data_IF_430350085072
#
_entry.id   IF_430350085072
#
_cell.length_a   1.000
_cell.length_b   1.000
_cell.length_c   1.000
_cell.angle_alpha   90.00
_cell.angle_beta   90.00
_cell.angle_gamma   90.00
#
_symmetry.space_group_name_H-M   'P 1'
#
loop_
_entity.id
_entity.type
_entity.pdbx_description
1 polymer ?
#
# COMPACT_ATOMS: atom_id res chain seq x y z
N UNK A 1 -4.00 14.57 -11.11
CA UNK A 1 -3.34 14.11 -9.55
C UNK A 1 -2.84 13.10 -10.18
N UNK A 2 -1.67 12.43 -9.34
CA UNK A 2 -0.93 11.46 -9.29
C UNK A 2 -1.15 10.44 -8.19
N UNK A 3 -1.74 9.23 -7.86
CA UNK A 3 -1.35 8.93 -6.57
C UNK A 3 -0.50 8.04 -6.44
N UNK A 4 0.20 8.35 -5.15
CA UNK A 4 1.33 7.64 -4.37
C UNK A 4 1.10 6.95 -3.12
N UNK A 5 1.47 5.75 -2.97
CA UNK A 5 1.06 4.89 -1.98
C UNK A 5 2.80 4.99 -1.36
N UNK A 6 3.09 5.33 0.12
CA UNK A 6 4.29 5.56 0.79
C UNK A 6 4.44 4.61 1.73
N UNK A 7 5.45 4.09 2.34
CA UNK A 7 5.63 3.48 3.36
C UNK A 7 6.74 4.31 4.73
N UNK A 8 5.64 4.63 5.76
CA UNK A 8 6.35 5.12 6.63
C UNK A 8 6.97 3.64 7.88
N UNK A 9 8.28 3.24 7.75
CA UNK A 9 9.07 1.93 8.75
C UNK A 9 10.34 2.27 8.52
N UNK A 10 10.14 2.98 9.93
CA UNK A 10 11.86 3.42 10.53
C UNK A 10 12.51 2.08 10.69
N UNK A 11 13.87 2.36 10.14
CA UNK A 11 14.58 1.21 10.23
C UNK A 11 16.04 1.64 10.91
N UNK A 12 16.47 0.85 12.22
CA UNK A 12 17.77 0.97 13.07
C UNK A 12 19.07 0.65 12.17
N UNK A 13 20.10 1.43 11.89
CA UNK A 13 21.19 1.37 11.35
C UNK A 13 22.55 0.84 12.78
N UNK A 14 23.05 -0.50 12.93
CA UNK A 14 23.94 -0.05 14.08
C UNK A 14 25.58 -0.35 12.99
N UNK A 15 26.20 -0.21 13.60
CA UNK A 15 27.45 -0.26 12.86
C UNK A 15 28.12 -1.04 13.62
N UNK A 16 29.28 -2.01 13.11
CA UNK A 16 29.97 -3.40 13.83
C UNK A 16 31.59 -3.17 13.46
N UNK A 17 32.30 -3.34 14.58
CA UNK A 17 33.64 -3.44 13.89
C UNK A 17 34.22 -4.68 14.63
N UNK A 18 34.84 -5.92 13.68
CA UNK A 18 35.72 -7.07 14.08
C UNK A 18 37.08 -6.72 14.17
N UNK A 19 37.91 -7.24 14.36
CA UNK A 19 39.11 -7.20 13.94
C UNK A 19 39.36 -8.77 13.42
N UNK A 20 40.39 -8.46 12.57
CA UNK A 20 40.57 -9.66 12.03
C UNK A 20 42.01 -10.33 11.90
N UNK A 21 43.04 -9.91 12.53
CA UNK A 21 44.26 -9.83 12.65
C UNK A 21 44.89 -8.86 13.01
N UNK A 22 45.57 -7.88 11.93
CA UNK A 22 45.84 -6.54 11.90
C UNK A 22 44.84 -5.44 11.30
N UNK A 23 43.67 -6.16 10.69
CA UNK A 23 43.01 -5.43 10.16
C UNK A 23 41.37 -5.40 10.81
N UNK A 24 40.99 -3.66 10.89
CA UNK A 24 39.44 -3.13 11.22
C UNK A 24 38.33 -3.75 10.00
N UNK A 25 38.07 -4.75 10.27
CA UNK A 25 36.60 -4.84 9.33
C UNK A 25 35.23 -4.07 10.04
N UNK A 26 34.91 -3.27 9.03
CA UNK A 26 33.43 -2.61 9.42
C UNK A 26 32.05 -2.97 8.65
N UNK A 27 30.87 -3.41 9.42
CA UNK A 27 30.00 -3.78 8.64
C UNK A 27 28.88 -3.07 9.86
N UNK A 28 27.91 -3.31 8.84
CA UNK A 28 26.28 -2.51 9.53
C UNK A 28 25.42 -3.92 9.35
N UNK A 29 24.78 -3.84 10.39
CA UNK A 29 23.19 -4.42 10.67
C UNK A 29 22.05 -3.38 10.43
N UNK A 30 21.16 -3.90 9.77
CA UNK A 30 19.41 -2.99 10.28
C UNK A 30 18.66 -4.02 10.82
N UNK A 31 18.16 -3.55 11.38
CA UNK A 31 16.58 -3.80 12.31
C UNK A 31 15.72 -3.53 12.39
N UNK A 32 14.35 -3.80 12.45
CA UNK A 32 13.19 -2.38 12.44
C UNK A 32 13.29 -1.52 13.72
N UNK A 33 13.23 -0.98 13.59
CA UNK A 33 12.59 0.16 14.97
C UNK A 33 11.30 0.05 15.25
N UNK A 34 11.55 0.04 16.76
CA UNK A 34 10.50 0.29 18.15
C UNK A 34 9.49 1.10 17.33
N UNK A 35 10.10 2.15 16.67
CA UNK A 35 9.06 3.43 16.66
C UNK A 35 7.87 2.89 15.83
N UNK A 36 7.00 3.84 16.02
CA UNK A 36 5.32 3.50 15.22
C UNK A 36 5.97 3.42 13.24
N UNK A 37 4.92 2.54 13.27
CA UNK A 37 5.16 2.44 11.17
C UNK A 37 3.43 2.63 10.96
N UNK A 38 3.40 3.26 9.74
CA UNK A 38 2.20 3.37 9.17
C UNK A 38 2.37 3.61 7.30
N UNK A 39 1.22 3.29 6.74
CA UNK A 39 0.98 4.24 5.41
C UNK A 39 0.40 5.19 4.87
N UNK A 40 0.68 5.82 3.93
CA UNK A 40 0.11 7.14 3.29
C UNK A 40 -0.57 6.61 1.73
N UNK A 41 -1.47 6.96 1.41
CA UNK A 41 -2.20 7.07 0.04
C UNK A 41 -1.77 9.09 -0.06
N UNK A 42 -1.02 9.20 -1.10
CA UNK A 42 -1.19 10.90 -1.47
C UNK A 42 -1.62 11.30 -2.64
N UNK A 43 -2.26 12.02 -2.81
CA UNK A 43 -2.99 12.51 -4.30
C UNK A 43 -1.92 13.83 -4.40
N UNK A 44 -1.15 13.80 -5.54
CA UNK A 44 -0.26 14.86 -5.66
C UNK A 44 -0.83 15.77 -7.15
N UNK A 45 -0.96 16.80 -7.04
CA UNK A 45 -0.80 17.63 -8.53
C UNK A 45 0.70 17.51 -9.04
N UNK A 46 0.57 17.36 -10.37
CA UNK A 46 1.87 17.15 -11.03
C UNK A 46 2.15 18.86 -11.84
N UNK A 47 1.35 19.23 -11.65
CA UNK A 47 1.89 20.71 -12.26
C UNK A 47 2.39 21.34 -11.20
N UNK A 48 1.71 21.39 -9.83
CA UNK A 48 2.34 22.26 -8.63
C UNK A 48 3.49 21.55 -8.22
N UNK A 49 3.73 20.10 -7.80
CA UNK A 49 4.10 19.16 -7.04
C UNK A 49 3.82 19.37 -5.54
N UNK A 50 2.17 20.27 -5.30
CA UNK A 50 1.36 20.25 -3.70
C UNK A 50 0.76 18.97 -3.79
N UNK A 51 0.39 18.36 -2.57
CA UNK A 51 0.07 17.41 -1.89
C UNK A 51 -1.83 17.93 -1.74
N UNK A 52 -2.55 17.57 -2.36
CA UNK A 52 -3.88 17.80 -2.71
C UNK A 52 -4.55 17.46 -1.36
N UNK A 53 -4.69 15.86 -1.14
CA UNK A 53 -5.03 15.05 -0.32
C UNK A 53 -3.90 14.00 0.57
N UNK A 54 -4.20 13.45 1.44
CA UNK A 54 -3.34 12.04 1.98
C UNK A 54 -4.40 11.57 3.04
N UNK A 55 -4.31 10.23 2.72
CA UNK A 55 -5.03 9.22 3.31
C UNK A 55 -3.87 7.78 4.71
N UNK A 56 -4.02 8.53 5.56
CA UNK A 56 -2.94 7.65 6.23
C UNK A 56 -3.76 5.93 6.87
N UNK A 57 -2.56 4.62 6.83
CA UNK A 57 -3.36 3.80 6.80
C UNK A 57 -2.72 3.13 8.35
N UNK A 58 -2.97 2.43 9.11
CA UNK A 58 -2.36 2.10 10.26
C UNK A 58 -1.63 1.00 9.49
N UNK A 59 -0.96 0.62 9.03
CA UNK A 59 0.41 -0.30 8.77
C UNK A 59 0.67 0.09 7.24
N UNK A 60 1.98 -0.08 7.04
CA UNK A 60 2.87 0.12 5.59
C UNK A 60 2.28 -0.11 4.65
N UNK A 61 1.94 0.49 3.67
CA UNK A 61 1.57 0.43 2.44
C UNK A 61 2.29 -0.41 1.39
N UNK A 62 2.24 -1.60 1.44
CA UNK A 62 3.14 -2.61 0.05
C UNK A 62 2.47 -2.12 -1.39
N UNK A 63 1.35 -2.29 -1.33
CA UNK A 63 0.22 -2.11 -2.87
C UNK A 63 0.48 -0.87 -3.88
N UNK A 64 0.38 -1.40 -4.68
CA UNK A 64 -0.16 0.30 -5.40
C UNK A 64 -1.39 0.46 -5.41
N UNK A 65 -1.79 1.54 -6.14
CA UNK A 65 -3.59 2.21 -5.99
C UNK A 65 -3.88 1.88 -8.08
N UNK A 66 -5.07 1.72 -7.93
CA UNK A 66 -5.86 1.82 -9.03
C UNK A 66 -6.50 3.01 -9.49
N UNK A 67 -5.92 4.27 -10.31
CA UNK A 67 -7.04 5.51 -10.38
C UNK A 67 -8.13 5.08 -11.90
N UNK A 68 -9.07 5.30 -11.86
CA UNK A 68 -10.18 5.18 -12.76
C UNK A 68 -10.93 6.30 -13.20
N UNK A 69 -11.11 6.62 -14.32
CA UNK A 69 -11.50 7.52 -15.28
C UNK A 69 -13.33 7.77 -14.38
N UNK A 70 -13.99 7.34 -13.31
CA UNK A 70 -14.98 7.13 -12.89
C UNK A 70 -14.71 8.07 -11.40
N UNK A 71 -13.63 8.53 -11.73
CA UNK A 71 -13.36 9.84 -10.49
C UNK A 71 -12.80 8.73 -9.24
N UNK A 72 -12.61 7.29 -9.28
CA UNK A 72 -12.03 6.15 -7.61
C UNK A 72 -11.05 6.17 -8.27
N UNK A 73 -10.04 6.11 -6.73
CA UNK A 73 -8.79 5.60 -6.25
C UNK A 73 -9.25 4.07 -5.37
N UNK A 74 -8.61 2.87 -6.13
CA UNK A 74 -8.88 2.23 -5.24
C UNK A 74 -7.35 1.53 -4.56
N UNK A 75 -7.28 1.08 -3.39
CA UNK A 75 -6.47 1.04 -2.10
C UNK A 75 -6.52 -0.42 -1.74
N UNK A 76 -5.51 -1.30 -1.25
CA UNK A 76 -5.36 -2.09 -0.22
C UNK A 76 -4.19 -2.15 0.37
N UNK A 77 -4.80 -2.62 1.92
CA UNK A 77 -4.33 -2.64 3.02
C UNK A 77 -3.52 -3.75 3.78
N UNK A 78 -3.02 -3.55 4.49
CA UNK A 78 -2.25 -4.87 4.90
C UNK A 78 -3.15 -5.83 5.77
N UNK A 79 -4.34 -5.12 6.44
CA UNK A 79 -5.01 -5.30 7.49
C UNK A 79 -6.16 -6.43 6.42
N UNK A 80 -6.39 -6.25 5.23
CA UNK A 80 -7.60 -6.77 4.53
C UNK A 80 -8.61 -5.88 4.11
N UNK A 81 -8.38 -4.21 4.61
CA UNK A 81 -9.15 -3.50 3.75
C UNK A 81 -9.10 -3.15 2.40
N UNK A 82 -10.10 -3.41 1.56
CA UNK A 82 -10.02 -2.99 0.02
C UNK A 82 -10.91 -1.57 -0.06
N UNK A 83 -10.21 -0.97 0.04
CA UNK A 83 -11.12 1.01 -0.27
C UNK A 83 -11.10 1.41 -1.75
N UNK A 84 -11.95 2.27 -1.40
CA UNK A 84 -12.46 3.16 -3.03
C UNK A 84 -12.72 4.63 -2.57
N UNK A 85 -12.22 5.28 -3.13
CA UNK A 85 -11.84 7.05 -2.39
C UNK A 85 -12.32 7.39 -3.86
N UNK A 86 -12.98 9.01 -3.50
CA UNK A 86 -12.95 9.73 -4.77
C UNK A 86 -11.59 10.31 -5.05
N UNK A 87 -11.44 10.44 -6.09
CA UNK A 87 -10.30 10.43 -6.25
C UNK A 87 -9.23 12.02 -6.47
N UNK A 88 -10.89 13.11 -6.49
CA UNK A 88 -10.43 14.52 -6.25
C UNK A 88 -10.55 15.18 -4.53
N UNK A 89 -11.40 14.44 -3.39
CA UNK A 89 -11.43 15.16 -2.70
C UNK A 89 -10.62 13.80 -1.44
N UNK A 90 -10.29 12.30 -1.64
CA UNK A 90 -9.65 11.65 -1.12
C UNK A 90 -11.00 10.60 0.24
N UNK A 91 -12.12 11.67 -0.25
CA UNK A 91 -13.06 10.63 0.67
C UNK A 91 -12.89 9.59 0.54
N UNK A 92 -13.36 8.57 1.59
CA UNK A 92 -14.05 7.00 1.56
C UNK A 92 -15.27 6.96 1.18
N UNK A 93 -15.78 6.61 0.25
CA UNK A 93 -16.71 6.02 -0.69
C UNK A 93 -17.11 4.59 -0.28
N UNK A 94 -16.50 3.82 -0.64
CA UNK A 94 -16.81 2.08 -0.23
C UNK A 94 -15.61 1.57 0.27
N UNK A 95 -16.07 0.94 1.20
CA UNK A 95 -14.84 -0.19 1.86
C UNK A 95 -15.50 -1.74 1.80
N UNK A 96 -14.56 -2.82 1.63
CA UNK A 96 -14.76 -3.67 2.10
C UNK A 96 -13.98 -4.48 2.97
N UNK A 97 -13.83 -5.93 3.85
CA UNK A 97 -12.58 -6.27 4.42
C UNK A 97 -12.66 -7.90 3.55
N UNK A 98 -11.10 -8.63 3.38
CA UNK A 98 -11.07 -9.62 2.59
C UNK A 98 -9.88 -10.07 3.55
N UNK A 99 -10.25 -11.26 3.67
CA UNK A 99 -9.38 -12.49 5.22
C UNK A 99 -8.45 -12.15 4.91
N UNK A 100 -7.23 -11.59 4.40
CA UNK A 100 -6.07 -12.03 4.03
C UNK A 100 -5.64 -9.86 3.57
N UNK A 101 -4.31 -10.16 3.65
CA UNK A 101 -3.24 -8.82 3.64
C UNK A 101 -3.95 -8.30 1.78
N UNK A 102 -4.02 -6.88 1.59
CA UNK A 102 -4.15 -6.90 0.12
C UNK A 102 -3.28 -5.91 -0.29
N UNK A 103 -1.76 -6.88 -1.20
CA UNK A 103 -0.63 -6.06 -1.04
C UNK A 103 -0.26 -5.98 -2.64
N UNK A 104 -1.58 -6.46 -3.18
CA UNK A 104 -1.23 -6.14 -4.66
C UNK A 104 -1.96 -5.16 -4.93
N UNK A 105 -1.70 -4.42 -6.22
CA UNK A 105 -2.77 -3.57 -6.98
C UNK A 105 -3.67 -4.04 -7.69
N UNK A 106 -4.98 -3.58 -7.39
CA UNK A 106 -6.03 -3.73 -8.17
C UNK A 106 -6.17 -3.80 -10.22
N UNK A 107 -6.86 -4.21 -10.70
CA UNK A 107 -7.08 -3.93 -12.08
C UNK A 107 -8.24 -3.91 -12.04
N UNK A 108 -8.83 -3.18 -13.58
CA UNK A 108 -10.06 -3.05 -14.17
C UNK A 108 -10.29 -3.57 -15.39
N UNK A 109 -11.47 -4.03 -15.88
CA UNK A 109 -11.60 -4.70 -16.92
C UNK A 109 -13.42 -4.71 -17.49
N UNK A 110 -13.42 -4.42 -18.70
CA UNK A 110 -14.62 -4.62 -18.93
C UNK A 110 -14.98 -5.74 -19.93
N UNK A 111 -16.51 -6.10 -19.75
CA UNK A 111 -17.48 -7.18 -19.80
C UNK A 111 -18.49 -6.96 -20.27
N UNK A 112 -18.93 -7.16 -21.56
CA UNK A 112 -20.57 -6.88 -22.20
C UNK A 112 -20.78 -5.33 -21.63
N UNK A 113 -19.28 -4.45 -21.87
CA UNK A 113 -20.17 -2.67 -21.21
C UNK A 113 -19.67 -2.59 -19.90
N UNK A 114 -20.10 -3.34 -18.80
CA UNK A 114 -19.83 -3.61 -17.24
C UNK A 114 -18.33 -3.73 -16.93
N UNK A 115 -17.87 -2.99 -16.29
CA UNK A 115 -16.57 -2.58 -15.71
C UNK A 115 -16.46 -3.55 -14.10
N UNK A 116 -15.48 -4.28 -13.69
CA UNK A 116 -15.09 -4.79 -13.27
C UNK A 116 -13.99 -4.64 -12.37
N UNK A 117 -13.80 -4.65 -11.11
CA UNK A 117 -12.89 -4.35 -10.35
C UNK A 117 -11.96 -5.63 -9.78
N UNK A 118 -10.96 -6.29 -10.22
CA UNK A 118 -10.33 -7.51 -9.46
C UNK A 118 -8.97 -7.42 -8.72
N UNK A 119 -8.64 -7.87 -7.23
CA UNK A 119 -7.94 -7.31 -6.84
C UNK A 119 -7.65 -9.00 -5.70
N UNK A 120 -6.36 -8.83 -5.89
CA UNK A 120 -5.44 -10.60 -4.93
C UNK A 120 -5.05 -10.08 -3.33
N UNK A 121 -5.63 -11.02 -2.92
CA UNK A 121 -5.36 -10.37 -1.25
C UNK A 121 -4.15 -12.09 -0.82
N UNK A 122 -3.21 -12.02 -0.91
CA UNK A 122 -2.08 -13.21 -0.44
C UNK A 122 -1.95 -12.39 0.87
N UNK A 123 -1.43 -11.27 1.54
CA UNK A 123 -0.91 -11.35 2.73
C UNK A 123 0.80 -11.04 2.39
N UNK A 124 1.34 -10.61 3.65
CA UNK A 124 2.44 -10.84 3.72
C UNK A 124 3.34 -11.39 4.99
N UNK A 125 4.44 -12.53 4.71
CA UNK A 125 4.88 -13.36 5.96
C UNK A 125 5.80 -11.77 6.51
N UNK A 126 6.82 -11.29 6.03
CA UNK A 126 7.76 -10.46 6.72
C UNK A 126 7.27 -9.34 7.25
N UNK A 127 5.78 -8.92 6.81
CA UNK A 127 5.23 -7.60 7.27
C UNK A 127 4.30 -8.40 8.46
N UNK A 128 3.67 -9.46 8.77
CA UNK A 128 3.25 -10.13 9.71
C UNK A 128 1.80 -9.85 9.17
N UNK A 129 1.52 -9.28 7.91
CA UNK A 129 0.09 -9.35 7.58
C UNK A 129 -0.29 -10.64 6.90
N UNK A 130 -1.70 -10.76 7.56
CA UNK A 130 -2.37 -12.38 7.15
C UNK A 130 -2.46 -12.62 5.94
N UNK A 131 -1.98 -13.88 5.38
CA UNK A 131 -1.73 -14.51 4.26
C UNK A 131 -2.98 -15.56 4.13
N UNK A 132 -3.36 -15.10 3.08
CA UNK A 132 -4.34 -16.07 1.87
C UNK A 132 -4.45 -16.13 0.50
N UNK A 133 -5.35 -16.51 -0.18
CA UNK A 133 -4.98 -17.30 -1.58
C UNK A 133 -6.51 -16.78 -2.49
N UNK A 134 -6.68 -15.34 -2.16
CA UNK A 134 -8.48 -14.73 -2.02
C UNK A 134 -7.66 -14.24 -3.78
N UNK A 135 -8.50 -14.31 -4.71
CA UNK A 135 -8.65 -13.28 -5.85
C UNK A 135 -10.52 -12.53 -5.70
N UNK A 136 -10.68 -11.53 -5.36
CA UNK A 136 -11.84 -10.88 -5.40
C UNK A 136 -12.09 -10.18 -6.95
N UNK A 137 -13.07 -10.11 -6.92
CA UNK A 137 -14.03 -9.20 -8.36
C UNK A 137 -15.21 -8.63 -7.47
N UNK A 138 -15.75 -7.43 -8.08
CA UNK A 138 -16.18 -6.25 -7.84
C UNK A 138 -17.09 -5.84 -8.63
N UNK A 139 -18.46 -5.77 -9.22
CA UNK A 139 -18.37 -4.52 -9.95
C UNK A 139 -19.94 -3.57 -9.27
N UNK A 140 -20.33 -2.23 -10.14
CA UNK A 140 -20.95 -1.78 -9.47
C UNK A 140 -22.65 -2.35 -10.29
N UNK A 141 -23.53 -2.25 -8.74
CA UNK A 141 -24.56 -2.39 -9.08
C UNK A 141 -25.33 -2.17 -10.55
N UNK A 142 -26.38 -3.12 -11.03
CA UNK A 142 -27.02 -2.71 -12.17
C UNK A 142 -28.13 -1.47 -11.98
#
# INVERSE_FOLDING_TARGET
LVYVSGIHAPIKYTLHEKKSGDKTIRYTSSEPSDDPQWGLLSAINVSTGKIVWQHTTEQPLLGGSLATKGNLVFLGEGNGAFNAFNATTGELIWQTNIDAGVNAPAITYMIHGKQYIAVVAGGNKIMGYKQGDYISVYKLPD
#
